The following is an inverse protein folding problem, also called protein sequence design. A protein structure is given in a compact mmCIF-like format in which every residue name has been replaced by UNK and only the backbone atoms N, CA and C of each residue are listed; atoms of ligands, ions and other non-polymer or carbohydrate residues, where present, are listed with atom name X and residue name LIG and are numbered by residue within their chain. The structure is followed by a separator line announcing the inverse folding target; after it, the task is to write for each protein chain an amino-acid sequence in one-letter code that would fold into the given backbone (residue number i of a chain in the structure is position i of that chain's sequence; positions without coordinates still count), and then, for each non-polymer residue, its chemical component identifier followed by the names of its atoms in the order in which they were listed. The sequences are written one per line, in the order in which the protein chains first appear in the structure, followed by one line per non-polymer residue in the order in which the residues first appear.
data_IF_532540561075
#
_entry.id   IF_532540561075
#
_cell.length_a   1.000
_cell.length_b   1.000
_cell.length_c   1.000
_cell.angle_alpha   90.00
_cell.angle_beta   90.00
_cell.angle_gamma   90.00
#
_symmetry.space_group_name_H-M   'P 1'
#
loop_
_entity.id
_entity.type
_entity.pdbx_description
1 polymer ?
#
# COMPACT_ATOMS: atom_id res chain seq x y z
N UNK A 1 -17.97 8.33 -10.85
CA UNK A 1 -18.07 6.86 -10.49
C UNK A 1 -18.12 6.54 -9.00
N UNK A 2 -17.07 6.07 -8.28
CA UNK A 2 -17.08 5.96 -6.99
C UNK A 2 -16.98 7.06 -6.00
N UNK A 3 -16.71 8.26 -6.53
CA UNK A 3 -17.01 9.81 -6.18
C UNK A 3 -18.37 9.86 -6.37
N UNK A 4 -19.44 8.89 -6.86
CA UNK A 4 -21.08 9.56 -6.50
C UNK A 4 -21.69 8.84 -5.60
N UNK A 5 -20.80 7.91 -4.81
CA UNK A 5 -21.19 7.62 -3.58
C UNK A 5 -20.76 8.10 -2.07
N UNK A 6 -19.77 9.21 -2.67
CA UNK A 6 -19.40 9.87 -1.54
C UNK A 6 -19.76 11.25 -1.46
N UNK A 7 -19.66 11.48 0.24
CA UNK A 7 -20.09 13.18 0.30
C UNK A 7 -19.12 13.66 0.91
N UNK A 8 -18.76 14.88 0.54
CA UNK A 8 -17.66 15.87 0.39
C UNK A 8 -17.73 16.81 1.15
N UNK A 9 -17.65 17.16 2.41
CA UNK A 9 -17.90 18.59 2.64
C UNK A 9 -16.71 19.59 1.81
N UNK A 10 -17.51 21.11 2.75
CA UNK A 10 -16.54 22.02 1.75
C UNK A 10 -15.17 22.18 2.37
N UNK A 11 -14.90 21.29 3.09
CA UNK A 11 -13.94 20.87 4.09
C UNK A 11 -12.64 20.03 3.43
N UNK A 12 -13.40 19.41 2.62
CA UNK A 12 -12.97 18.16 2.09
C UNK A 12 -12.87 16.89 2.59
N UNK A 13 -13.93 16.96 3.65
CA UNK A 13 -13.87 15.47 4.79
C UNK A 13 -15.41 14.88 4.08
N UNK A 14 -14.89 13.75 4.20
CA UNK A 14 -16.11 12.72 4.00
C UNK A 14 -16.95 13.09 5.42
N UNK A 15 -18.65 13.06 4.62
CA UNK A 15 -19.30 13.01 5.74
C UNK A 15 -19.81 11.44 6.02
N UNK A 16 -20.68 11.10 7.23
CA UNK A 16 -20.99 10.12 7.76
C UNK A 16 -21.49 9.40 6.92
N UNK A 17 -22.53 9.71 5.82
CA UNK A 17 -23.64 9.06 5.07
C UNK A 17 -22.87 8.41 4.01
N UNK A 18 -21.59 8.51 3.94
CA UNK A 18 -20.87 7.13 2.62
C UNK A 18 -21.61 6.33 2.54
N UNK A 19 -21.77 5.62 1.39
CA UNK A 19 -21.97 4.27 1.28
C UNK A 19 -20.60 3.36 0.51
N UNK A 20 -19.68 4.15 -0.22
CA UNK A 20 -18.60 4.19 -0.87
C UNK A 20 -17.59 4.43 -0.38
N UNK A 21 -15.99 4.30 0.35
CA UNK A 21 -15.01 5.16 0.19
C UNK A 21 -13.91 4.12 -0.40
N UNK A 22 -13.30 5.08 -0.99
CA UNK A 22 -11.65 4.72 -1.46
C UNK A 22 -10.67 5.28 -0.41
N UNK A 23 -9.45 4.41 0.12
CA UNK A 23 -8.62 5.20 0.48
C UNK A 23 -7.28 4.67 0.20
N UNK A 24 -6.49 5.57 -0.22
CA UNK A 24 -5.31 5.47 -1.29
C UNK A 24 -4.26 4.71 0.21
N UNK A 25 -3.27 4.19 -0.45
CA UNK A 25 -1.86 3.92 -0.52
C UNK A 25 -0.68 3.86 -1.11
N UNK A 26 -1.12 4.42 -2.53
CA UNK A 26 -0.26 4.65 -3.55
C UNK A 26 -0.28 3.97 -4.68
N UNK A 27 0.47 2.68 -4.39
CA UNK A 27 0.50 1.88 -5.14
C UNK A 27 -1.23 1.17 -5.23
N UNK A 28 -1.86 1.07 -3.89
CA UNK A 28 -2.88 0.53 -3.91
C UNK A 28 -4.04 1.27 -3.36
N UNK A 29 -4.99 0.61 -3.11
CA UNK A 29 -6.28 1.71 -3.07
C UNK A 29 -7.30 0.50 -2.45
N UNK A 30 -7.84 0.60 -1.05
CA UNK A 30 -8.92 -0.04 -0.10
C UNK A 30 -10.29 0.72 -0.43
N UNK A 31 -10.94 -0.38 -1.10
CA UNK A 31 -12.66 -0.02 -1.05
C UNK A 31 -13.11 -0.66 -0.04
N UNK A 32 -14.15 0.29 1.11
CA UNK A 32 -15.22 0.23 1.54
C UNK A 32 -16.31 0.43 1.36
N UNK A 33 -17.20 -0.86 1.43
CA UNK A 33 -18.31 -0.66 1.08
C UNK A 33 -19.53 -0.68 2.14
N UNK A 34 -20.55 0.18 2.29
CA UNK A 34 -21.28 0.13 3.45
C UNK A 34 -22.75 -0.62 2.79
N UNK A 35 -22.76 -0.31 1.69
CA UNK A 35 -24.21 -0.67 1.34
C UNK A 35 -23.86 -1.38 0.27
N UNK A 36 -23.88 -3.13 1.00
CA UNK A 36 -23.62 -4.11 0.19
C UNK A 36 -24.34 -4.76 -1.37
N UNK A 37 -25.19 -3.83 -1.22
CA UNK A 37 -25.87 -4.24 -2.70
C UNK A 37 -25.51 -3.50 -4.13
N UNK A 38 -24.09 -2.46 -3.77
CA UNK A 38 -23.18 -2.19 -4.42
C UNK A 38 -22.30 -2.35 -5.21
N UNK A 39 -22.00 -4.03 -4.17
CA UNK A 39 -20.69 -4.70 -4.55
C UNK A 39 -20.38 -5.18 -5.82
N UNK A 40 -21.07 -5.28 -6.43
CA UNK A 40 -21.12 -5.73 -8.67
C UNK A 40 -20.72 -4.84 -8.84
N UNK A 41 -21.65 -3.20 -8.71
CA UNK A 41 -21.47 -2.22 -9.73
C UNK A 41 -20.35 -1.74 -9.23
N UNK A 42 -19.80 -1.44 -7.84
CA UNK A 42 -18.28 -0.81 -7.80
C UNK A 42 -17.10 -2.15 -8.24
N UNK A 43 -17.39 -3.17 -8.22
CA UNK A 43 -16.38 -3.76 -8.94
C UNK A 43 -16.39 -3.76 -10.24
N UNK A 44 -17.76 -3.69 -11.23
CA UNK A 44 -17.73 -3.79 -12.28
C UNK A 44 -17.15 -2.16 -12.94
N UNK A 45 -17.23 -1.20 -12.28
CA UNK A 45 -16.47 0.40 -12.05
C UNK A 45 -15.06 0.16 -12.41
N UNK A 46 -14.70 -0.08 -11.31
CA UNK A 46 -12.76 -0.31 -11.49
C UNK A 46 -12.42 -0.76 -11.94
N UNK A 47 -13.08 -2.28 -12.58
CA UNK A 47 -12.41 -3.25 -13.64
C UNK A 47 -12.57 -2.16 -14.74
N UNK A 48 -12.91 -1.23 -15.01
CA UNK A 48 -13.05 -0.53 -16.01
C UNK A 48 -12.23 0.82 -16.24
N UNK A 49 -11.44 0.65 -15.06
CA UNK A 49 -11.05 2.02 -14.82
C UNK A 49 -9.54 1.80 -15.34
N UNK A 50 -8.62 2.33 -16.41
CA UNK A 50 -7.47 2.02 -17.33
C UNK A 50 -6.03 2.11 -15.50
N UNK A 51 -5.32 1.51 -16.05
CA UNK A 51 -4.03 1.27 -14.93
C UNK A 51 -4.31 0.48 -13.63
N UNK A 52 -5.24 -0.13 -13.58
CA UNK A 52 -5.69 -1.28 -12.65
C UNK A 52 -5.07 -2.79 -13.49
N UNK A 53 -4.29 -2.94 -12.27
CA UNK A 53 -3.48 -4.64 -12.57
C UNK A 53 -4.68 -5.55 -11.56
N UNK A 54 -4.75 -5.07 -10.43
CA UNK A 54 -5.75 -6.87 -10.06
C UNK A 54 -6.69 -6.10 -8.97
N UNK A 55 -7.68 -6.72 -8.72
CA UNK A 55 -8.85 -6.71 -7.63
C UNK A 55 -8.72 -7.46 -6.84
N UNK A 56 -8.16 -7.40 -5.87
CA UNK A 56 -7.76 -8.45 -4.57
C UNK A 56 -9.44 -8.47 -3.56
N UNK A 57 -10.07 -9.91 -3.16
CA UNK A 57 -11.46 -9.98 -2.96
C UNK A 57 -10.89 -10.28 -0.98
N UNK A 58 -12.09 -10.14 -0.22
CA UNK A 58 -12.07 -10.28 1.00
C UNK A 58 -11.32 -11.52 1.35
N UNK A 59 -12.09 -12.77 0.52
CA UNK A 59 -10.33 -14.00 1.13
C UNK A 59 -9.06 -13.55 1.03
N UNK A 60 -8.88 -12.64 0.19
CA UNK A 60 -7.17 -12.54 -0.16
C UNK A 60 -6.72 -11.62 1.10
N UNK A 61 -7.90 -10.40 1.51
CA UNK A 61 -7.56 -9.58 2.62
C UNK A 61 -7.04 -10.56 3.84
N UNK A 62 -8.00 -11.62 4.07
CA UNK A 62 -7.98 -12.19 5.39
C UNK A 62 -6.93 -13.20 5.47
N UNK A 63 -6.82 -13.64 4.04
CA UNK A 63 -4.90 -14.72 3.96
C UNK A 63 -3.74 -13.83 4.34
N UNK A 64 -4.26 -12.42 4.23
CA UNK A 64 -2.83 -11.91 4.19
C UNK A 64 -2.98 -11.12 5.56
N UNK A 65 -3.87 -11.39 6.23
CA UNK A 65 -3.92 -10.39 7.52
C UNK A 65 -4.31 -8.73 7.41
N UNK A 66 -4.64 -8.28 6.41
CA UNK A 66 -4.41 -6.96 5.92
C UNK A 66 -6.20 -7.04 6.80
N UNK A 67 -6.50 -5.25 6.45
CA UNK A 67 -7.75 -4.20 7.55
C UNK A 67 -9.22 -5.72 6.82
N UNK A 68 -9.78 -6.40 7.29
CA UNK A 68 -10.84 -7.13 7.17
C UNK A 68 -11.86 -6.17 6.80
N UNK A 69 -11.69 -5.03 7.48
CA UNK A 69 -13.29 -4.31 6.70
C UNK A 69 -13.16 -3.47 5.09
N UNK A 70 -11.90 -4.03 5.01
CA UNK A 70 -12.03 -3.75 3.60
C UNK A 70 -12.78 -4.56 2.34
N UNK A 71 -13.59 -4.49 1.74
CA UNK A 71 -14.26 -5.33 0.31
C UNK A 71 -13.75 -5.69 -0.78
N UNK A 72 -12.50 -4.82 -1.17
CA UNK A 72 -11.57 -5.14 -2.38
C UNK A 72 -10.18 -4.07 -1.53
N UNK A 73 -9.21 -4.59 -2.31
CA UNK A 73 -8.03 -3.96 -2.25
C UNK A 73 -7.61 -4.18 -3.84
N UNK A 74 -7.31 -2.83 -4.35
CA UNK A 74 -7.42 -2.86 -5.80
C UNK A 74 -5.56 -2.32 -6.30
N UNK A 75 -5.13 -2.96 -6.61
CA UNK A 75 -3.94 -2.76 -6.80
C UNK A 75 -3.08 -2.35 -8.73
N UNK A 76 -2.59 -1.08 -8.48
CA UNK A 76 -2.37 -0.22 -9.74
C UNK A 76 -1.44 -1.21 -10.69
N UNK A 77 -1.23 -0.85 -11.73
CA UNK A 77 0.28 -1.20 -12.67
C UNK A 77 1.00 -0.47 -12.54
N UNK A 78 2.09 -1.15 -13.12
CA UNK A 78 3.43 -0.28 -13.14
C UNK A 78 3.21 0.76 -13.83
N UNK A 79 3.41 2.15 -13.25
CA UNK A 79 3.60 3.50 -13.44
C UNK A 79 2.37 3.93 -13.47
N UNK A 80 1.26 3.20 -12.59
CA UNK A 80 0.43 3.88 -12.25
C UNK A 80 -0.03 4.08 -10.51
N UNK A 81 -0.44 5.11 -10.23
CA UNK A 81 -0.49 5.17 -8.67
C UNK A 81 -1.76 5.31 -8.04
N UNK A 82 -2.50 5.69 -6.86
CA UNK A 82 -3.62 5.97 -7.00
C UNK A 82 -3.17 7.40 -5.91
N UNK A 83 -4.34 8.61 -6.19
CA UNK A 83 -4.34 9.83 -5.12
C UNK A 83 -5.24 10.11 -4.13
N UNK A 84 -5.51 10.79 -3.46
CA UNK A 84 -6.83 11.21 -2.62
C UNK A 84 -7.84 12.36 -3.09
N UNK A 85 -7.11 12.47 -4.55
CA UNK A 85 -8.07 13.80 -5.14
C UNK A 85 -9.23 13.10 -5.70
N UNK A 86 -10.36 14.29 -5.41
CA UNK A 86 -11.95 13.74 -5.93
C UNK A 86 -11.87 14.40 -6.85
N UNK A 87 -11.32 15.10 -7.83
CA UNK A 87 -11.81 16.28 -8.82
C UNK A 87 -12.62 15.37 -9.90
N UNK A 88 -13.48 15.94 -10.11
CA UNK A 88 -14.09 15.53 -11.50
C UNK A 88 -13.18 16.31 -12.94
N UNK A 89 -14.01 15.79 -13.77
CA UNK A 89 -14.32 14.61 -14.43
C UNK A 89 -13.23 13.66 -14.63
N UNK A 90 -11.88 13.97 -14.18
CA UNK A 90 -10.77 13.23 -14.43
C UNK A 90 -10.17 11.99 -13.67
N UNK A 91 -10.21 10.91 -14.17
CA UNK A 91 -9.71 9.56 -13.55
C UNK A 91 -8.87 8.93 -13.55
N UNK A 92 -7.90 9.31 -15.01
CA UNK A 92 -6.38 9.20 -15.12
C UNK A 92 -5.63 10.37 -15.67
N UNK A 93 -4.91 10.63 -15.29
CA UNK A 93 -3.97 11.98 -15.85
C UNK A 93 -2.56 11.30 -15.29
N UNK A 94 -1.58 11.83 -16.87
CA UNK A 94 -0.16 11.94 -16.72
C UNK A 94 0.17 12.55 -15.97
N UNK A 95 1.56 11.93 -14.98
CA UNK A 95 2.17 13.01 -14.19
C UNK A 95 2.95 14.28 -15.11
N UNK A 96 3.35 15.38 -15.22
CA UNK A 96 3.75 16.14 -15.76
C UNK A 96 5.64 16.43 -15.05
N UNK A 97 6.26 15.96 -15.84
CA UNK A 97 8.09 15.79 -15.19
C UNK A 97 7.69 17.32 -14.88
N UNK A 98 7.07 18.41 -14.66
CA UNK A 98 7.41 19.62 -13.90
C UNK A 98 6.85 19.83 -12.64
N UNK A 99 5.64 18.60 -12.37
CA UNK A 99 5.22 19.00 -11.12
C UNK A 99 5.70 17.71 -10.42
N UNK A 100 6.56 16.76 -10.79
CA UNK A 100 7.39 16.11 -9.91
C UNK A 100 7.64 16.91 -8.68
N UNK A 101 7.46 16.08 -7.34
CA UNK A 101 8.17 16.21 -5.79
C UNK A 101 6.62 17.00 -5.66
N UNK A 102 5.85 17.68 -6.28
CA UNK A 102 4.89 17.98 -5.38
C UNK A 102 3.77 17.30 -4.85
N UNK A 103 3.15 17.85 -4.01
CA UNK A 103 1.75 16.49 -3.60
C UNK A 103 1.23 15.97 -4.85
N UNK A 104 1.23 14.78 -4.45
CA UNK A 104 0.33 13.79 -5.14
C UNK A 104 1.17 13.77 -6.91
N UNK A 105 2.41 13.95 -6.90
CA UNK A 105 2.90 13.71 -8.47
C UNK A 105 4.35 13.35 -7.62
N UNK A 106 4.46 11.80 -7.76
CA UNK A 106 5.48 11.32 -7.95
C UNK A 106 6.11 10.40 -8.52
N UNK A 107 7.66 10.41 -9.06
CA UNK A 107 7.87 9.34 -10.00
C UNK A 107 7.95 7.84 -9.71
N UNK A 108 8.03 8.05 -8.24
CA UNK A 108 8.25 6.82 -7.81
C UNK A 108 6.94 6.31 -6.51
N UNK A 109 6.09 5.75 -6.11
CA UNK A 109 5.16 5.60 -4.85
C UNK A 109 5.50 3.68 -3.75
N UNK A 110 5.06 3.69 -2.68
CA UNK A 110 5.16 2.66 -2.30
C UNK A 110 3.31 2.25 -2.15
N UNK A 111 3.02 1.07 -1.70
CA UNK A 111 1.61 0.74 -0.98
C UNK A 111 1.38 -0.60 -2.04
N UNK A 112 1.94 -0.74 -2.93
CA UNK A 112 2.15 -2.22 -3.88
C UNK A 112 2.09 -3.76 -2.98
N UNK A 113 2.04 -4.69 -3.32
CA UNK A 113 2.18 -6.38 -2.79
C UNK A 113 3.52 -6.12 -2.69
N UNK A 114 4.45 -6.75 -1.50
CA UNK A 114 5.38 -7.03 -0.90
C UNK A 114 6.41 -8.01 -2.40
N UNK A 115 5.12 -9.19 -2.99
CA UNK A 115 5.98 -9.66 -3.92
C UNK A 115 5.52 -9.57 -5.25
N UNK A 116 5.32 -8.44 -5.44
CA UNK A 116 5.50 -7.36 -7.00
C UNK A 116 6.57 -7.74 -7.28
N UNK A 117 6.70 -7.86 -8.67
CA UNK A 117 7.98 -7.66 -9.17
C UNK A 117 8.59 -6.50 -9.79
N UNK A 118 9.72 -6.59 -8.87
CA UNK A 118 10.59 -5.04 -9.12
C UNK A 118 9.96 -4.34 -7.77
N UNK A 119 10.12 -4.76 -6.86
CA UNK A 119 9.29 -4.04 -5.59
C UNK A 119 9.89 -4.14 -4.82
N UNK A 120 11.56 -4.63 -4.81
CA UNK A 120 12.35 -4.93 -3.36
C UNK A 120 12.89 -2.99 -3.03
N UNK A 121 12.82 -3.35 -1.56
CA UNK A 121 13.61 -1.75 -1.23
C UNK A 121 14.94 -2.37 -0.56
N UNK A 122 15.84 -1.44 -0.11
CA UNK A 122 17.00 -1.64 -0.02
C UNK A 122 17.53 -1.15 1.83
N UNK A 123 17.89 -2.37 2.23
CA UNK A 123 18.44 -2.25 3.86
C UNK A 123 19.49 -1.75 3.84
N UNK A 124 20.18 -0.97 4.52
CA UNK A 124 21.57 -0.08 5.01
C UNK A 124 21.38 -0.18 6.63
N UNK A 125 22.42 -0.96 6.79
CA UNK A 125 23.23 -0.80 8.22
C UNK A 125 24.44 -0.37 8.69
N UNK A 126 24.35 0.29 9.77
CA UNK A 126 25.85 1.05 9.99
C UNK A 126 25.56 1.14 11.44
N UNK A 127 27.13 0.99 11.40
CA UNK A 127 27.11 0.79 13.49
C UNK A 127 28.79 0.14 13.88
N UNK A 128 28.79 0.44 15.34
CA UNK A 128 29.79 -0.09 15.51
C UNK A 128 30.28 -1.91 15.67
N UNK A 129 29.10 -2.34 15.74
CA UNK A 129 28.79 -3.61 15.63
C UNK A 129 28.41 -4.68 14.67
N UNK A 130 28.10 -3.79 13.46
CA UNK A 130 27.55 -3.80 11.71
C UNK A 130 29.34 -4.35 11.14
N UNK A 131 29.38 -5.43 10.90
CA UNK A 131 30.17 -6.02 10.22
C UNK A 131 30.20 -5.53 8.35
N UNK A 132 30.95 -5.41 8.06
CA UNK A 132 31.32 -4.77 6.61
C UNK A 132 31.17 -6.10 5.51
N UNK A 133 30.30 -5.54 4.56
CA UNK A 133 29.54 -6.51 3.70
C UNK A 133 28.29 -6.51 2.87
N UNK A 134 27.96 -7.54 2.29
CA UNK A 134 27.01 -7.07 1.13
C UNK A 134 25.90 -8.71 1.89
N UNK A 135 24.59 -8.37 2.25
CA UNK A 135 23.46 -9.28 2.23
C UNK A 135 22.56 -9.48 1.16
N UNK A 136 23.29 -10.34 0.15
CA UNK A 136 22.34 -10.28 -1.18
C UNK A 136 20.34 -10.23 -1.17
N UNK A 137 20.00 -11.00 -0.08
CA UNK A 137 18.45 -10.61 -0.02
C UNK A 137 18.15 -11.04 1.65
N UNK A 138 17.20 -10.38 1.88
CA UNK A 138 16.65 -10.48 3.47
C UNK A 138 15.38 -10.13 3.44
N UNK A 139 14.12 -10.77 4.25
CA UNK A 139 12.99 -10.06 4.47
C UNK A 139 12.82 -9.14 5.12
N UNK A 140 11.72 -7.98 5.10
CA UNK A 140 11.93 -7.09 5.48
C UNK A 140 10.85 -7.87 6.99
N UNK A 141 10.59 -8.39 7.08
CA UNK A 141 10.57 -9.16 8.96
C UNK A 141 11.56 -9.75 9.14
N UNK A 142 12.55 -9.65 9.03
CA UNK A 142 14.02 -9.77 9.17
C UNK A 142 14.48 -8.36 10.11
N UNK A 143 14.18 -7.69 10.05
CA UNK A 143 14.37 -6.18 10.47
C UNK A 143 14.40 -6.33 12.18
N UNK A 144 13.21 -6.56 12.59
CA UNK A 144 12.74 -6.56 13.65
C UNK A 144 13.66 -7.47 14.80
N UNK A 145 14.22 -8.83 14.27
CA UNK A 145 14.55 -9.57 14.92
C UNK A 145 16.31 -9.03 15.15
N UNK A 146 16.57 -8.41 13.85
CA UNK A 146 17.79 -8.21 14.04
C UNK A 146 18.15 -7.19 14.89
N UNK A 147 17.35 -5.99 14.87
CA UNK A 147 17.50 -4.90 15.71
C UNK A 147 17.22 -5.42 17.22
N UNK A 148 16.61 -6.73 17.07
CA UNK A 148 16.40 -7.07 19.37
C UNK A 148 17.34 -7.69 19.12
N UNK A 149 18.39 -8.58 18.75
CA UNK A 149 19.70 -8.79 18.70
C UNK A 149 20.70 -8.05 18.97
N UNK A 150 20.55 -6.62 18.15
CA UNK A 150 21.72 -5.77 18.33
C UNK A 150 21.79 -5.03 19.78
N UNK A 151 20.00 -4.88 20.18
CA UNK A 151 20.26 -4.12 21.43
C UNK A 151 19.89 -5.15 22.52
N UNK A 152 20.19 -6.46 22.52
CA UNK A 152 20.02 -7.06 23.47
C UNK A 152 18.59 -7.10 24.34
N UNK A 153 17.31 -6.85 23.35
CA UNK A 153 16.29 -7.12 23.56
C UNK A 153 15.43 -8.64 23.40
N UNK A 154 14.54 -8.92 23.97
CA UNK A 154 13.95 -9.84 23.73
C UNK A 154 12.30 -9.76 23.29
N UNK A 155 11.67 -10.24 22.39
CA UNK A 155 10.27 -10.23 22.23
C UNK A 155 9.31 -11.48 22.55
N UNK A 156 8.57 -11.20 23.56
CA UNK A 156 7.32 -12.10 24.25
C UNK A 156 6.83 -12.93 23.21
N UNK A 157 6.74 -12.71 22.07
CA UNK A 157 6.05 -13.17 21.06
C UNK A 157 6.78 -13.82 20.16
N UNK A 158 6.88 -15.24 19.30
CA UNK A 158 7.38 -15.08 18.43
C UNK A 158 7.17 -14.54 17.36
N UNK A 159 8.53 -14.25 16.59
CA UNK A 159 8.51 -13.19 14.95
C UNK A 159 8.47 -13.90 14.08
N UNK A 160 7.81 -13.61 12.89
CA UNK A 160 8.20 -14.41 11.85
C UNK A 160 9.37 -14.50 11.03
N UNK A 161 10.14 -13.28 10.98
CA UNK A 161 11.36 -13.14 10.59
C UNK A 161 12.81 -13.76 12.03
N UNK A 162 13.74 -13.60 11.16
CA UNK A 162 15.37 -14.58 11.61
C UNK A 162 16.24 -13.54 11.76
N UNK A 163 16.75 -13.52 12.57
CA UNK A 163 18.23 -12.28 12.70
C UNK A 163 19.22 -12.43 11.20
N UNK A 164 19.60 -11.11 10.92
CA UNK A 164 20.63 -11.00 9.72
C UNK A 164 21.82 -11.41 10.41
N UNK A 165 22.31 -12.52 11.15
CA UNK A 165 23.26 -12.67 11.82
C UNK A 165 24.79 -12.42 11.01
N UNK A 166 24.42 -12.47 9.92
CA UNK A 166 25.99 -11.57 9.07
C UNK A 166 26.26 -10.46 8.55
N UNK A 167 25.16 -9.78 9.55
CA UNK A 167 25.44 -8.29 9.16
C UNK A 167 26.25 -7.88 10.94
N UNK A 168 26.56 -8.67 11.78
CA UNK A 168 27.24 -8.66 13.16
C UNK A 168 28.58 -9.17 12.91
N UNK A 169 29.15 -8.39 13.83
CA UNK A 169 30.55 -8.59 13.79
C UNK A 169 31.05 -9.92 14.99
#
# INVERSE_FOLDING_TARGET
AINDWLTVTDKGLIANDWRVLAKTTDGSTYIYIKDLSLVDEVRAIVQQVPGIEMIYTSADIIKWHIDPEATFIVEAQNGFFFTDEVDRPVVVEPTDEKELGQSDRYKAVHGFRPDKVGYQTTLVMAGPDIAHGTIEEASLVDEAPTMAQLLDVKFENVLDGIPLTKAFK
#
